data_IF_803138397996
#
_entry.id   IF_803138397996
#
_cell.length_a   1.000
_cell.length_b   1.000
_cell.length_c   1.000
_cell.angle_alpha   90.00
_cell.angle_beta   90.00
_cell.angle_gamma   90.00
#
_symmetry.space_group_name_H-M   'P 1'
#
loop_
_entity.id
_entity.type
_entity.pdbx_description
1 polymer ?
#
# COMPACT_ATOMS: atom_id res chain seq x y z
N UNK A 1 0.36 -6.76 6.76
CA UNK A 1 -1.13 -6.44 6.84
C UNK A 1 -1.15 -5.52 5.44
N UNK A 2 -2.71 -5.77 4.61
CA UNK A 2 -3.02 -5.12 3.66
C UNK A 2 -4.00 -4.61 4.02
N UNK A 3 -4.07 -2.85 3.50
CA UNK A 3 -5.25 -1.87 3.61
C UNK A 3 -5.46 -1.38 2.00
N UNK A 4 -6.70 -1.50 2.07
CA UNK A 4 -7.25 -0.72 0.86
C UNK A 4 -6.07 1.07 0.19
N UNK A 5 -6.01 0.88 -0.85
CA UNK A 5 -5.67 2.34 -1.54
C UNK A 5 -6.01 3.37 -1.01
N UNK A 6 -5.88 4.49 -0.03
CA UNK A 6 -7.18 5.75 -0.43
C UNK A 6 -5.67 7.02 -0.20
N UNK A 7 -6.62 8.27 -0.87
CA UNK A 7 -5.54 9.13 -1.25
C UNK A 7 -5.12 9.56 0.52
N UNK A 8 -5.72 9.48 1.70
CA UNK A 8 -4.73 9.85 2.70
C UNK A 8 -4.19 9.04 3.13
N UNK A 9 -3.94 7.32 3.28
CA UNK A 9 -2.90 6.85 3.18
C UNK A 9 -1.90 7.11 2.07
N UNK A 10 -2.01 7.15 0.78
CA UNK A 10 -0.93 7.70 -0.03
C UNK A 10 -0.33 9.05 0.34
N UNK A 11 -1.07 9.91 0.79
CA UNK A 11 -0.51 11.27 1.25
C UNK A 11 0.52 11.00 2.49
N UNK A 12 -0.25 10.16 3.45
CA UNK A 12 0.50 9.53 4.21
C UNK A 12 2.26 9.15 4.23
N UNK A 13 2.03 8.09 3.35
CA UNK A 13 3.01 7.46 2.58
C UNK A 13 4.36 8.63 2.51
N UNK A 14 3.87 9.32 1.02
CA UNK A 14 4.57 10.85 0.63
C UNK A 14 5.11 11.30 1.58
N UNK A 15 4.16 11.75 2.64
CA UNK A 15 4.79 12.13 4.12
C UNK A 15 6.02 11.93 4.73
N UNK A 16 6.02 10.33 4.87
CA UNK A 16 7.22 9.33 5.41
C UNK A 16 8.58 9.26 4.25
N UNK A 17 8.37 10.00 3.32
CA UNK A 17 9.76 9.42 2.31
C UNK A 17 9.73 8.28 1.51
N UNK A 18 8.44 7.94 1.48
CA UNK A 18 7.72 6.70 0.62
C UNK A 18 7.61 7.70 -0.85
N UNK A 19 8.40 7.07 -1.73
CA UNK A 19 8.14 7.58 -3.07
C UNK A 19 7.52 6.87 -4.54
N UNK A 20 8.24 5.42 -4.28
CA UNK A 20 7.74 4.50 -4.86
C UNK A 20 7.05 3.44 -4.15
N UNK A 21 6.05 2.57 -5.37
CA UNK A 21 5.33 1.35 -5.14
C UNK A 21 5.57 0.23 -6.16
N UNK A 22 5.75 -0.71 -5.54
CA UNK A 22 6.03 -1.86 -6.11
C UNK A 22 5.06 -2.83 -6.25
N UNK A 23 4.34 -3.18 -7.50
CA UNK A 23 3.38 -3.96 -7.61
C UNK A 23 3.31 -5.14 -8.02
N UNK A 24 2.44 -5.79 -7.48
CA UNK A 24 2.10 -7.14 -7.72
C UNK A 24 0.59 -7.21 -7.93
N UNK A 25 0.65 -8.20 -9.00
CA UNK A 25 -0.77 -7.94 -9.69
C UNK A 25 -1.16 -9.47 -9.45
N UNK A 26 -2.24 -10.44 -8.93
CA UNK A 26 -3.07 -11.52 -8.88
C UNK A 26 -4.25 -11.55 -9.57
N UNK A 27 -3.96 -12.43 -10.42
CA UNK A 27 -5.09 -12.49 -11.35
C UNK A 27 -6.63 -12.66 -11.17
N UNK A 28 -7.20 -12.08 -12.04
CA UNK A 28 -8.95 -12.13 -11.35
C UNK A 28 -9.20 -13.18 -11.59
N UNK A 29 -10.84 -13.29 -10.76
CA UNK A 29 -11.60 -14.63 -10.49
C UNK A 29 -12.23 -13.87 -12.24
N UNK A 30 -12.10 -15.48 -12.80
CA UNK A 30 -12.69 -15.44 -13.78
C UNK A 30 -14.32 -15.21 -14.47
N UNK A 31 -15.18 -15.20 -13.32
CA UNK A 31 -15.96 -14.87 -12.78
C UNK A 31 -16.60 -13.44 -12.96
N UNK A 32 -15.51 -12.86 -12.55
CA UNK A 32 -16.17 -11.35 -12.21
C UNK A 32 -15.08 -10.36 -12.69
N UNK A 33 -14.18 -10.56 -13.59
CA UNK A 33 -12.94 -9.82 -14.43
C UNK A 33 -12.64 -8.61 -13.14
N UNK A 34 -12.10 -9.21 -11.69
CA UNK A 34 -11.77 -8.17 -10.81
C UNK A 34 -10.44 -7.97 -10.82
N UNK A 35 -9.62 -7.47 -10.94
CA UNK A 35 -8.38 -7.29 -10.65
C UNK A 35 -7.27 -6.83 -9.47
N UNK A 36 -6.93 -7.82 -8.58
CA UNK A 36 -6.33 -7.50 -7.49
C UNK A 36 -5.18 -7.36 -7.68
N UNK A 37 -4.78 -6.03 -7.32
CA UNK A 37 -2.92 -5.18 -7.30
C UNK A 37 -2.69 -4.81 -5.36
N UNK A 38 -1.63 -5.71 -5.38
CA UNK A 38 -1.04 -5.07 -4.19
C UNK A 38 0.43 -4.41 -4.48
N UNK A 39 0.02 -3.16 -3.85
CA UNK A 39 0.98 -2.23 -3.81
C UNK A 39 2.24 -2.01 -2.68
N UNK A 40 3.25 -2.53 -2.34
CA UNK A 40 4.43 -2.19 -1.69
C UNK A 40 4.59 -1.02 -1.38
N UNK A 41 5.16 0.18 -0.81
CA UNK A 41 5.64 1.35 -1.34
C UNK A 41 6.53 1.22 -0.21
N UNK A 42 8.18 1.45 -1.44
CA UNK A 42 9.19 1.81 -0.93
C UNK A 42 9.85 3.37 -0.89
N UNK A 43 11.08 3.73 -0.12
CA UNK A 43 11.89 5.10 -0.04
C UNK A 43 12.62 4.93 -0.92
N UNK A 44 13.18 4.32 -1.70
CA UNK A 44 14.81 3.69 -2.15
C UNK A 44 13.85 3.47 -3.91
N UNK A 45 14.58 4.52 -5.22
CA UNK A 45 14.10 4.11 -6.50
C UNK A 45 14.55 2.44 -6.42
N UNK A 46 13.52 1.83 -6.84
CA UNK A 46 13.77 0.55 -7.34
C UNK A 46 14.06 0.26 -8.47
N UNK A 47 15.24 -0.70 -8.68
CA UNK A 47 15.46 -1.11 -10.14
C UNK A 47 15.14 -2.10 -10.89
N UNK A 48 14.26 -2.35 -11.67
CA UNK A 48 13.17 -2.93 -12.83
C UNK A 48 14.19 -4.17 -12.52
N UNK A 49 15.52 -4.80 -12.91
CA UNK A 49 15.97 -6.03 -12.23
C UNK A 49 16.30 -6.62 -11.53
N UNK A 50 16.04 -5.88 -10.18
CA UNK A 50 16.25 -5.99 -8.78
C UNK A 50 14.72 -6.00 -8.02
N UNK A 51 13.68 -6.44 -8.84
CA UNK A 51 12.37 -6.64 -8.28
C UNK A 51 12.04 -7.79 -7.39
N UNK A 52 12.00 -7.84 -5.89
CA UNK A 52 11.98 -9.22 -5.25
C UNK A 52 10.49 -9.44 -6.50
N UNK A 53 10.98 -11.11 -6.24
CA UNK A 53 10.43 -11.92 -7.53
C UNK A 53 8.88 -11.94 -7.54
N UNK A 54 8.73 -11.50 -6.21
CA UNK A 54 7.15 -11.20 -6.89
C UNK A 54 5.99 -10.03 -6.87
N UNK A 55 7.10 -9.05 -7.35
CA UNK A 55 6.63 -7.91 -7.93
C UNK A 55 7.05 -7.93 -9.40
N UNK A 56 6.29 -7.63 -10.39
CA UNK A 56 6.01 -7.42 -12.09
C UNK A 56 6.52 -5.79 -12.21
N UNK A 57 6.27 -5.22 -11.25
CA UNK A 57 6.46 -3.54 -11.81
C UNK A 57 6.67 -2.74 -10.59
N UNK A 58 7.22 -1.53 -10.58
CA UNK A 58 7.30 -0.52 -9.67
C UNK A 58 6.74 0.78 -10.30
N UNK A 59 5.69 1.69 -9.62
CA UNK A 59 5.00 3.05 -9.91
C UNK A 59 6.13 4.26 -9.21
N UNK A 60 6.42 4.71 -9.53
CA UNK A 60 6.55 6.16 -8.82
C UNK A 60 5.43 7.05 -8.53
N UNK A 61 5.12 7.35 -7.54
CA UNK A 61 3.88 8.38 -6.91
C UNK A 61 3.41 9.33 -8.24
N UNK A 62 2.36 9.37 -8.66
CA UNK A 62 2.02 9.94 -10.08
C UNK A 62 0.40 10.17 -9.71
N UNK A 63 0.06 11.27 -10.92
CA UNK A 63 -1.38 11.40 -10.93
C UNK A 63 -2.44 10.40 -11.10
N UNK A 64 -1.38 9.14 -11.41
CA UNK A 64 -2.29 7.32 -11.76
C UNK A 64 -2.49 6.63 -10.48
N UNK A 65 -1.69 6.77 -9.72
CA UNK A 65 -1.73 6.28 -8.68
C UNK A 65 -2.66 7.35 -7.34
N UNK A 66 -3.18 8.45 -7.65
CA UNK A 66 -4.02 8.92 -7.12
C UNK A 66 -4.88 8.92 -7.52
N UNK A 67 -5.40 8.61 -8.62
CA UNK A 67 -6.75 8.29 -9.49
C UNK A 67 -7.33 6.95 -9.04
N UNK A 68 -6.10 5.73 -8.89
CA UNK A 68 -6.11 4.37 -8.19
C UNK A 68 -6.82 4.46 -6.41
N UNK A 69 -6.66 5.25 -5.91
CA UNK A 69 -6.55 5.59 -4.41
C UNK A 69 -7.87 6.21 -4.28
N UNK A 70 -8.69 6.61 -5.62
CA UNK A 70 -10.18 6.84 -5.64
C UNK A 70 -10.72 5.95 -5.69
N UNK A 71 -10.73 5.03 -6.50
CA UNK A 71 -11.67 3.92 -6.50
C UNK A 71 -12.35 3.90 -7.69
N UNK A 72 -12.19 4.33 -8.62
CA UNK A 72 -12.81 4.59 -9.95
C UNK A 72 -12.51 3.50 -11.41
N UNK A 73 -11.01 2.54 -10.76
CA UNK A 73 -11.11 2.08 -11.84
C UNK A 73 -11.33 0.35 -11.12
N UNK A 74 -12.57 -0.14 -12.06
CA UNK A 74 -12.99 -1.39 -11.43
C UNK A 74 -12.06 -2.57 -10.79
N UNK A 75 -10.47 -2.13 -10.03
CA UNK A 75 -8.89 -2.86 -10.00
C UNK A 75 -9.39 -2.62 -8.39
N UNK A 76 -9.46 -4.15 -7.25
CA UNK A 76 -9.20 -3.92 -6.12
C UNK A 76 -8.15 -3.39 -5.81
N UNK A 77 -7.15 -2.31 -5.51
CA UNK A 77 -5.94 -2.28 -5.34
C UNK A 77 -5.44 -2.15 -3.27
N UNK A 78 -4.73 -3.29 -3.01
CA UNK A 78 -4.27 -3.02 -1.43
C UNK A 78 -2.78 -2.50 -1.49
N UNK A 79 -2.63 -2.16 0.27
CA UNK A 79 -1.24 -1.89 0.17
C UNK A 79 -0.83 -2.70 1.21
N UNK A 80 0.65 -3.76 0.96
CA UNK A 80 1.11 -3.61 1.60
C UNK A 80 2.14 -3.20 2.62
N UNK A 81 1.49 -3.14 4.28
CA UNK A 81 2.08 -2.07 5.02
C UNK A 81 3.30 -2.77 6.00
N UNK A 82 3.12 -4.39 5.69
CA UNK A 82 4.03 -5.09 6.49
C UNK A 82 5.86 -4.59 6.46
N UNK A 83 6.15 -4.06 7.61
CA UNK A 83 7.56 -3.73 7.68
C UNK A 83 7.97 -2.74 7.57
N UNK A 84 6.96 -1.95 7.31
CA UNK A 84 6.83 -0.65 7.37
C UNK A 84 6.00 0.46 8.92
N UNK A 85 7.85 1.05 9.27
CA UNK A 85 7.80 2.10 9.76
C UNK A 85 7.46 3.45 9.78
N UNK A 86 6.59 3.82 10.64
CA UNK A 86 6.36 4.94 10.43
C UNK A 86 6.92 6.19 11.53
N UNK A 87 7.57 6.86 11.00
CA UNK A 87 8.05 7.70 12.32
C UNK A 87 7.14 8.51 13.68
N UNK A 88 6.21 8.94 12.84
CA UNK A 88 4.88 9.90 13.35
C UNK A 88 3.87 8.60 13.40
N UNK A 89 3.22 8.31 14.54
CA UNK A 89 1.39 7.62 14.87
C UNK A 89 0.54 8.69 13.41
N UNK A 90 0.33 7.05 12.58
CA UNK A 90 -0.77 7.52 11.77
C UNK A 90 -1.75 7.52 12.50
N UNK A 91 -2.69 8.72 11.88
CA UNK A 91 -3.66 9.29 12.62
C UNK A 91 -4.66 8.58 11.16
N UNK A 92 -4.65 6.81 11.18
CA UNK A 92 -5.40 6.31 10.18
C UNK A 92 -6.26 6.16 11.32
N UNK A 93 -7.80 6.77 10.72
CA UNK A 93 -8.78 6.73 11.45
C UNK A 93 -9.89 5.41 11.96
N UNK A 94 -9.30 4.23 10.78
CA UNK A 94 -9.71 2.32 10.96
C UNK A 94 -8.77 1.84 11.42
N UNK A 95 -7.27 2.66 12.17
CA UNK A 95 -6.78 1.30 12.35
C UNK A 95 -6.79 1.13 14.13
N UNK A 96 -7.19 2.31 14.89
CA UNK A 96 -6.84 2.80 15.98
C UNK A 96 -7.62 1.95 16.85
N UNK A 97 -8.21 0.81 16.93
CA UNK A 97 -8.85 -0.36 18.14
C UNK A 97 -8.38 -1.58 18.40
N UNK A 98 -7.47 -2.04 17.17
CA UNK A 98 -7.06 -3.39 17.67
C UNK A 98 -6.19 -3.65 17.72
N UNK A 99 -4.80 -2.43 17.31
CA UNK A 99 -3.57 -2.68 17.72
C UNK A 99 -3.07 -2.07 19.13
N UNK A 100 -3.46 -0.63 19.58
CA UNK A 100 -3.05 0.01 20.51
C UNK A 100 -3.19 -1.31 22.33
N UNK A 101 -4.01 -1.98 21.93
CA UNK A 101 -4.24 -3.19 23.40
C UNK A 101 -3.40 -4.09 23.55
N UNK A 102 -2.34 -4.61 22.45
CA UNK A 102 -1.38 -5.53 22.83
C UNK A 102 0.34 -4.71 23.58
N UNK A 103 0.37 -3.40 23.69
CA UNK A 103 1.53 -3.03 24.02
C UNK A 103 1.68 -2.23 25.29
N UNK A 104 0.35 -2.25 26.35
CA UNK A 104 0.17 -2.14 27.66
C UNK A 104 -0.10 -3.01 28.71
N UNK A 105 0.08 -4.82 27.85
CA UNK A 105 -0.26 -5.31 29.21
C UNK A 105 0.91 -6.57 29.73
N UNK A 106 1.75 -5.50 30.24
CA UNK A 106 3.02 -6.21 30.97
C UNK A 106 3.25 -5.13 32.02
N UNK A 107 2.40 -5.60 33.34
CA UNK A 107 2.92 -5.49 34.91
C UNK A 107 3.16 -6.81 34.88
#
# INVERSE_FOLDING_TARGET
>A
MEIILTKQLLGALIKNGYHYFLSKTRSADLQNCTIYTTLKPVKVHPLLHRLPGSYQRYYKISQELLQMATGTTGEHITVDLSGIRFERKLQIPYLSKKLFKAKFAKQ
#
